data_IF_450951188510
#
_entry.id   IF_450951188510
#
_cell.length_a   1.000
_cell.length_b   1.000
_cell.length_c   1.000
_cell.angle_alpha   90.00
_cell.angle_beta   90.00
_cell.angle_gamma   90.00
#
_symmetry.space_group_name_H-M   'P 1'
#
loop_
_entity.id
_entity.type
_entity.pdbx_description
1 polymer ?
#
# COMPACT_ATOMS: atom_id res chain seq x y z
N UNK A 1 -8.68 2.95 22.10
CA UNK A 1 -9.44 3.23 20.43
C UNK A 1 -8.62 3.55 19.42
N UNK A 2 -7.65 2.47 18.30
CA UNK A 2 -7.37 3.13 16.83
C UNK A 2 -8.85 3.24 16.04
N UNK A 3 -8.11 4.15 15.13
CA UNK A 3 -9.06 4.08 13.60
C UNK A 3 -8.32 3.78 12.27
N UNK A 4 -8.94 2.96 11.58
CA UNK A 4 -8.57 3.19 10.51
C UNK A 4 -9.13 2.87 9.25
N UNK A 5 -8.53 4.04 8.36
CA UNK A 5 -9.63 4.29 7.67
C UNK A 5 -9.35 3.90 5.91
N UNK A 6 -9.74 3.30 5.30
CA UNK A 6 -9.66 2.02 3.98
C UNK A 6 -9.28 0.69 4.90
N UNK A 7 -9.95 0.66 6.11
CA UNK A 7 -9.62 -0.40 6.64
C UNK A 7 -9.99 -2.00 5.78
N UNK A 8 -11.33 -1.75 5.71
CA UNK A 8 -11.56 -3.17 4.58
C UNK A 8 -11.01 -3.08 3.50
N UNK A 9 -9.70 -2.39 3.05
CA UNK A 9 -9.37 -2.67 1.75
C UNK A 9 -8.05 -3.12 2.30
N UNK A 10 -7.36 -3.62 1.57
CA UNK A 10 -5.97 -4.83 1.05
C UNK A 10 -5.21 -4.24 2.70
N UNK A 11 -4.55 -3.21 2.51
CA UNK A 11 -3.31 -2.77 3.27
C UNK A 11 -4.35 -3.20 4.84
N UNK A 12 -4.71 -2.07 4.58
CA UNK A 12 -5.94 -1.53 5.85
C UNK A 12 -6.66 -2.70 6.55
N UNK A 13 -7.33 -3.48 5.94
CA UNK A 13 -7.60 -4.91 6.82
C UNK A 13 -6.09 -6.11 7.22
N UNK A 14 -5.41 -6.02 6.33
CA UNK A 14 -3.85 -6.46 7.12
C UNK A 14 -3.10 -5.92 8.50
N UNK A 15 -3.38 -4.61 8.14
CA UNK A 15 -3.20 -4.03 9.60
C UNK A 15 -4.19 -4.25 10.62
N UNK A 16 -5.10 -4.22 10.19
CA UNK A 16 -6.36 -4.45 11.61
C UNK A 16 -6.12 -6.52 11.60
N UNK A 17 -5.91 -6.76 11.06
CA UNK A 17 -5.57 -8.43 11.43
C UNK A 17 -4.42 -8.29 12.54
N UNK A 18 -3.10 -7.82 11.84
CA UNK A 18 -1.58 -7.28 12.63
C UNK A 18 -2.12 -6.85 14.24
N UNK A 19 -2.91 -5.96 14.10
CA UNK A 19 -3.33 -5.21 15.45
C UNK A 19 -4.24 -6.30 16.26
N UNK A 20 -4.69 -7.07 15.47
CA UNK A 20 -5.49 -8.37 16.28
C UNK A 20 -4.48 -9.63 16.80
N UNK A 21 -3.65 -9.61 16.15
CA UNK A 21 -2.32 -10.23 16.43
C UNK A 21 -1.92 -9.82 17.53
N UNK A 22 -1.72 -8.94 18.03
CA UNK A 22 -1.31 -8.10 19.07
C UNK A 22 -1.66 -8.01 20.54
N UNK A 23 -3.34 -8.59 20.20
CA UNK A 23 -4.45 -8.29 21.32
C UNK A 23 -5.13 -6.86 21.00
N UNK A 24 -4.96 -6.27 19.99
CA UNK A 24 -5.97 -5.21 19.92
C UNK A 24 -6.91 -5.15 19.12
N UNK A 25 -8.43 -5.01 19.91
CA UNK A 25 -9.49 -4.88 19.29
C UNK A 25 -10.43 -4.06 19.17
N UNK A 26 -10.14 -3.09 20.27
CA UNK A 26 -10.53 -1.49 20.31
C UNK A 26 -10.04 -0.54 18.94
N UNK A 27 -10.91 -0.98 17.98
CA UNK A 27 -10.28 -0.53 16.24
C UNK A 27 -11.79 -0.37 15.80
N UNK A 28 -11.93 1.03 15.39
CA UNK A 28 -12.60 1.70 14.51
C UNK A 28 -12.76 1.42 12.90
N UNK A 29 -13.10 0.56 12.04
CA UNK A 29 -12.91 0.81 10.67
C UNK A 29 -13.84 1.68 9.89
N UNK A 30 -12.98 2.50 9.30
CA UNK A 30 -13.61 3.65 8.26
C UNK A 30 -13.69 2.97 6.70
N UNK A 31 -14.53 2.63 6.03
CA UNK A 31 -14.57 2.31 4.79
C UNK A 31 -15.35 2.71 3.59
N UNK A 32 -15.39 2.70 2.23
CA UNK A 32 -16.32 2.77 1.49
C UNK A 32 -16.63 1.37 0.85
N UNK A 33 -17.46 0.39 1.22
CA UNK A 33 -17.35 -0.58 1.21
C UNK A 33 -18.10 -0.86 -0.38
N UNK A 34 -18.91 -0.25 -0.58
CA UNK A 34 -19.91 -0.21 -1.85
C UNK A 34 -20.48 -1.55 -2.25
N UNK A 35 -20.47 -1.91 -3.69
CA UNK A 35 -21.06 -3.65 -4.42
C UNK A 35 -19.54 -3.97 -4.40
N UNK A 36 -18.70 -4.32 -3.84
CA UNK A 36 -17.10 -4.76 -3.53
C UNK A 36 -17.10 -5.88 -2.63
N UNK A 37 -16.10 -7.24 -2.83
CA UNK A 37 -15.83 -8.01 -1.70
C UNK A 37 -15.12 -8.11 -0.99
N UNK A 38 -14.74 -6.49 -0.58
CA UNK A 38 -13.98 -5.89 0.63
C UNK A 38 -14.52 -6.49 2.12
N UNK A 39 -15.65 -6.25 2.22
CA UNK A 39 -16.32 -7.00 2.98
C UNK A 39 -15.65 -8.32 3.83
N UNK A 40 -15.38 -9.08 2.82
CA UNK A 40 -14.67 -10.52 3.06
C UNK A 40 -13.08 -10.31 3.26
N UNK A 41 -12.61 -9.34 3.49
CA UNK A 41 -11.23 -8.93 3.89
C UNK A 41 -11.65 -8.75 5.62
N UNK A 42 -12.50 -8.30 6.37
CA UNK A 42 -12.88 -7.94 7.56
C UNK A 42 -13.85 -9.01 8.55
N UNK A 43 -14.12 -10.00 7.49
CA UNK A 43 -15.45 -10.95 8.35
C UNK A 43 -14.69 -11.86 9.12
N UNK A 44 -13.20 -11.96 9.00
CA UNK A 44 -12.73 -12.93 10.17
C UNK A 44 -11.78 -11.97 11.38
N UNK A 45 -12.04 -10.25 11.44
CA UNK A 45 -11.44 -9.57 12.09
C UNK A 45 -12.19 -9.34 13.07
N UNK A 46 -11.40 -8.82 14.48
CA UNK A 46 -11.71 -8.77 15.74
C UNK A 46 -11.93 -6.54 15.92
N UNK A 47 -13.11 -5.75 15.97
CA UNK A 47 -12.68 -4.72 15.56
C UNK A 47 -14.48 -4.02 16.85
N UNK A 48 -14.70 -3.05 16.44
CA UNK A 48 -15.83 -2.38 17.32
C UNK A 48 -17.09 -1.91 16.79
N UNK A 49 -16.82 -1.54 15.24
CA UNK A 49 -17.80 -0.73 14.60
C UNK A 49 -17.17 -0.25 13.16
N UNK A 50 -17.75 -0.42 12.36
CA UNK A 50 -17.68 -0.37 10.76
C UNK A 50 -18.19 1.14 10.50
N UNK A 51 -18.30 2.20 9.87
CA UNK A 51 -18.27 3.39 9.38
C UNK A 51 -18.10 3.55 7.80
N UNK A 52 -18.99 3.92 7.35
CA UNK A 52 -18.76 4.74 5.88
C UNK A 52 -18.08 5.99 6.21
N UNK A 53 -17.24 5.71 4.96
CA UNK A 53 -15.87 7.08 4.74
C UNK A 53 -17.05 8.35 5.31
N UNK A 54 -18.11 9.09 4.56
CA UNK A 54 -18.72 9.95 4.11
C UNK A 54 -18.98 10.17 5.81
N UNK A 55 -20.15 9.26 6.37
CA UNK A 55 -20.48 9.24 7.89
C UNK A 55 -20.16 9.95 8.85
N UNK A 56 -19.03 9.10 8.42
CA UNK A 56 -17.39 8.86 9.77
C UNK A 56 -17.07 10.70 9.55
N UNK A 57 -16.50 10.93 8.41
CA UNK A 57 -15.96 12.62 8.17
C UNK A 57 -17.08 13.58 9.08
N UNK A 58 -18.74 13.60 8.49
CA UNK A 58 -19.40 14.38 10.00
C UNK A 58 -19.14 14.16 10.87
N UNK A 59 -19.18 12.79 11.76
CA UNK A 59 -18.95 12.90 12.80
C UNK A 59 -17.83 13.24 13.49
N UNK A 60 -16.36 13.24 12.80
CA UNK A 60 -15.26 13.91 12.99
C UNK A 60 -15.30 15.36 12.81
N UNK A 61 -16.10 15.94 11.93
CA UNK A 61 -16.67 17.60 11.97
C UNK A 61 -17.36 18.08 13.07
N UNK A 62 -18.40 17.00 14.23
CA UNK A 62 -19.54 17.42 14.94
C UNK A 62 -18.33 16.69 15.90
N UNK A 63 -16.62 16.49 16.15
CA UNK A 63 -15.86 16.46 17.49
C UNK A 63 -15.78 14.80 17.76
N UNK A 64 -16.13 14.07 17.13
CA UNK A 64 -15.73 13.01 17.26
C UNK A 64 -14.33 12.50 18.03
N UNK A 65 -13.17 12.89 17.40
CA UNK A 65 -11.83 13.19 17.93
C UNK A 65 -11.65 13.44 19.15
N UNK A 66 -12.72 14.81 19.46
CA UNK A 66 -12.51 15.75 20.74
C UNK A 66 -13.13 14.56 21.80
N UNK A 67 -14.40 14.22 21.47
CA UNK A 67 -15.30 12.94 22.66
C UNK A 67 -14.13 11.97 23.07
N UNK A 68 -13.57 11.44 22.31
CA UNK A 68 -13.36 10.31 22.52
C UNK A 68 -11.53 10.04 22.15
N UNK A 69 -11.54 8.85 23.07
CA UNK A 69 -9.53 8.35 23.64
C UNK A 69 -9.28 8.00 22.38
N UNK A 70 -8.77 8.58 21.39
CA UNK A 70 -8.26 7.92 20.27
C UNK A 70 -6.53 8.32 20.33
N UNK A 71 -5.80 7.29 19.84
CA UNK A 71 -4.52 6.82 20.32
C UNK A 71 -4.05 7.25 18.94
N UNK A 72 -4.24 6.41 17.82
CA UNK A 72 -3.92 6.41 16.57
C UNK A 72 -4.72 6.43 15.63
N UNK A 73 -4.71 7.44 14.68
CA UNK A 73 -5.23 7.15 13.64
C UNK A 73 -4.25 6.43 11.93
N UNK A 74 -4.66 5.66 11.64
CA UNK A 74 -4.61 5.11 10.54
C UNK A 74 -5.15 5.49 9.12
N UNK A 75 -4.28 6.48 8.62
CA UNK A 75 -5.50 7.00 7.25
C UNK A 75 -4.70 5.54 6.45
N UNK A 76 -5.22 4.92 5.83
CA UNK A 76 -5.23 4.05 4.28
C UNK A 76 -5.94 4.16 3.46
N UNK A 77 -7.17 4.80 3.61
CA UNK A 77 -8.39 5.06 3.13
C UNK A 77 -8.07 6.44 1.43
N UNK A 78 -7.67 5.39 0.53
CA UNK A 78 -7.70 6.52 -0.71
C UNK A 78 -8.31 5.49 -2.03
N UNK A 79 -8.49 6.12 -3.05
CA UNK A 79 -8.66 5.67 -4.41
C UNK A 79 -7.26 5.40 -4.82
N UNK A 80 -6.89 4.00 -4.98
CA UNK A 80 -5.33 3.86 -5.41
C UNK A 80 -4.89 3.43 -6.91
N UNK A 81 -6.15 3.35 -7.25
CA UNK A 81 -6.31 3.04 -8.90
C UNK A 81 -5.08 4.07 -9.76
N UNK A 82 -3.87 3.65 -10.34
CA UNK A 82 -3.74 4.41 -11.24
C UNK A 82 -3.99 4.47 -12.63
N UNK A 83 -5.09 3.98 -12.87
CA UNK A 83 -5.86 4.10 -14.44
C UNK A 83 -6.72 5.49 -14.05
N UNK A 84 -7.05 5.44 -12.63
CA UNK A 84 -7.95 6.67 -12.41
C UNK A 84 -7.62 8.39 -13.26
N UNK A 85 -8.51 8.80 -14.09
CA UNK A 85 -7.58 9.67 -15.19
C UNK A 85 -8.59 11.24 -14.18
N UNK A 86 -9.62 11.11 -13.83
CA UNK A 86 -10.52 12.04 -12.90
C UNK A 86 -9.87 13.10 -11.88
N UNK A 87 -8.59 13.61 -11.97
CA UNK A 87 -8.37 14.34 -11.15
C UNK A 87 -8.70 15.23 -10.03
N UNK A 88 -10.52 15.57 -10.63
CA UNK A 88 -11.41 16.64 -9.23
C UNK A 88 -11.89 15.35 -8.70
N UNK A 89 -12.05 14.30 -8.96
CA UNK A 89 -12.46 13.07 -7.78
C UNK A 89 -11.11 12.89 -7.03
N UNK A 90 -10.17 12.41 -7.65
CA UNK A 90 -8.77 12.41 -6.95
C UNK A 90 -8.44 13.34 -5.49
N UNK A 91 -8.59 14.62 -5.83
CA UNK A 91 -8.36 15.75 -5.28
C UNK A 91 -9.65 15.64 -4.25
N UNK A 92 -11.00 15.55 -4.24
CA UNK A 92 -11.55 15.46 -3.51
C UNK A 92 -11.71 14.07 -2.15
N UNK A 93 -11.07 13.20 -2.92
CA UNK A 93 -10.94 12.02 -2.16
C UNK A 93 -9.53 11.60 -1.58
N UNK A 94 -8.37 12.08 -2.24
CA UNK A 94 -7.18 11.85 -1.86
C UNK A 94 -6.33 12.48 -1.05
N UNK A 95 -6.44 13.84 -1.55
CA UNK A 95 -6.06 15.25 -1.33
C UNK A 95 -7.41 15.74 -0.22
N UNK A 96 -8.06 16.56 0.01
CA UNK A 96 -8.73 17.23 0.66
C UNK A 96 -9.28 16.32 1.84
N UNK A 97 -9.81 15.21 1.58
CA UNK A 97 -10.14 13.70 2.90
C UNK A 97 -9.17 14.06 3.40
N UNK A 98 -7.66 13.71 3.22
CA UNK A 98 -6.53 13.70 4.32
C UNK A 98 -6.31 14.59 4.54
N UNK A 99 -6.23 15.65 4.61
CA UNK A 99 -6.35 17.02 4.76
C UNK A 99 -7.53 17.55 5.77
N UNK A 100 -8.65 17.02 5.57
CA UNK A 100 -9.43 17.15 6.68
C UNK A 100 -9.00 16.31 8.05
N UNK A 101 -9.15 15.16 7.80
CA UNK A 101 -8.46 13.73 8.99
C UNK A 101 -7.20 14.46 9.44
N UNK A 102 -5.98 14.92 8.80
CA UNK A 102 -5.37 15.32 9.46
C UNK A 102 -5.57 16.63 10.14
N UNK A 103 -5.82 17.36 10.05
CA UNK A 103 -5.89 18.97 11.00
C UNK A 103 -6.70 18.67 11.75
N UNK A 104 -7.66 17.48 11.80
CA UNK A 104 -8.91 16.93 13.25
C UNK A 104 -7.82 16.30 14.22
N UNK A 105 -7.15 15.46 13.60
CA UNK A 105 -6.19 14.53 14.16
C UNK A 105 -5.13 15.39 15.22
N UNK A 106 -4.29 16.54 14.43
CA UNK A 106 -3.59 17.15 14.61
C UNK A 106 -3.77 18.71 15.98
N UNK A 107 -5.23 18.33 15.63
CA UNK A 107 -6.11 19.54 16.57
C UNK A 107 -6.08 19.03 18.10
N UNK A 108 -6.39 17.53 17.83
CA UNK A 108 -6.83 17.00 19.09
C UNK A 108 -6.19 15.62 19.57
N UNK A 109 -4.41 16.44 19.47
CA UNK A 109 -2.94 15.63 19.66
C UNK A 109 -3.39 14.12 19.37
N UNK A 110 -4.16 13.47 18.93
CA UNK A 110 -4.26 12.25 17.98
C UNK A 110 -3.01 11.75 16.63
N UNK A 111 -2.08 10.79 17.06
CA UNK A 111 -1.36 10.24 16.52
C UNK A 111 -1.76 9.82 14.99
N UNK A 112 -1.32 10.68 14.10
CA UNK A 112 -1.88 10.35 12.76
C UNK A 112 -0.44 9.90 11.45
N UNK A 113 -0.82 8.72 10.88
CA UNK A 113 0.05 7.75 10.53
C UNK A 113 -0.82 7.39 8.99
N UNK A 114 -0.08 7.98 7.80
CA UNK A 114 -1.12 8.26 6.53
C UNK A 114 -0.51 7.21 5.25
N UNK A 115 -1.48 7.15 4.02
CA UNK A 115 -0.83 6.44 3.36
C UNK A 115 -0.04 7.54 2.37
N UNK A 116 1.23 7.61 1.85
CA UNK A 116 1.78 8.12 0.51
C UNK A 116 1.39 7.02 -0.09
N UNK A 117 2.69 7.07 -1.49
CA UNK A 117 2.98 6.17 -2.41
C UNK A 117 4.46 6.17 -3.12
N UNK A 118 5.21 4.90 -3.81
CA UNK A 118 6.41 5.35 -4.24
C UNK A 118 5.67 5.96 -5.35
N UNK A 119 4.59 5.64 -6.15
CA UNK A 119 3.75 6.62 -7.55
C UNK A 119 4.51 8.02 -7.28
N UNK A 120 4.67 8.70 -6.12
CA UNK A 120 4.76 9.86 -6.48
C UNK A 120 6.53 10.59 -6.67
N UNK A 121 7.41 9.26 -6.74
CA UNK A 121 8.66 9.34 -7.09
C UNK A 121 8.68 9.15 -9.05
N UNK A 122 7.70 9.00 -9.68
CA UNK A 122 7.62 9.54 -11.02
C UNK A 122 8.37 7.76 -11.35
N UNK A 123 9.43 8.28 -12.62
CA UNK A 123 10.57 7.49 -13.70
C UNK A 123 11.32 7.15 -12.47
N UNK A 124 11.75 8.00 -11.28
CA UNK A 124 13.10 7.39 -11.02
C UNK A 124 13.88 8.50 -11.05
N UNK A 125 13.88 9.78 -11.88
CA UNK A 125 14.55 10.34 -12.17
C UNK A 125 15.51 10.94 -10.85
N UNK A 126 15.01 11.46 -9.84
CA UNK A 126 15.54 11.72 -8.87
C UNK A 126 15.80 10.84 -7.71
N UNK A 127 15.97 9.57 -7.99
CA UNK A 127 16.09 8.54 -7.11
C UNK A 127 14.73 7.71 -5.91
N UNK A 128 14.77 7.19 -5.22
CA UNK A 128 13.55 6.78 -3.93
C UNK A 128 14.13 6.90 -2.85
N UNK A 129 14.65 8.16 -2.51
CA UNK A 129 14.90 8.77 -1.25
C UNK A 129 14.01 9.48 -0.81
N UNK A 130 12.90 9.31 0.33
CA UNK A 130 12.39 9.48 0.96
C UNK A 130 12.74 11.38 1.86
N UNK A 131 13.42 11.98 1.50
CA UNK A 131 13.80 13.17 1.58
C UNK A 131 12.93 14.20 1.46
N UNK A 132 12.87 14.97 2.39
CA UNK A 132 11.16 16.13 2.53
C UNK A 132 11.85 17.20 2.03
N UNK A 133 13.07 17.22 1.50
CA UNK A 133 13.83 18.71 0.55
C UNK A 133 13.95 18.58 -1.01
N UNK A 134 13.23 17.22 -1.36
CA UNK A 134 13.21 16.62 -2.45
C UNK A 134 12.16 16.43 -3.25
N UNK A 135 10.91 16.83 -1.88
CA UNK A 135 9.66 16.48 -2.62
C UNK A 135 9.82 17.36 -4.03
N UNK A 136 9.38 18.69 -4.18
CA UNK A 136 9.17 19.05 -4.74
C UNK A 136 9.70 19.18 -6.35
N UNK A 137 11.00 18.26 -6.75
CA UNK A 137 11.48 17.38 -8.12
C UNK A 137 10.70 16.60 -8.12
N UNK A 138 10.02 15.65 -7.59
CA UNK A 138 9.07 14.73 -7.94
C UNK A 138 8.37 14.86 -9.04
N UNK A 139 8.48 13.92 -9.74
CA UNK A 139 7.69 14.03 -11.11
C UNK A 139 6.58 12.74 -11.05
N UNK A 140 5.71 12.80 -10.48
CA UNK A 140 4.62 11.76 -10.98
C UNK A 140 4.21 11.31 -11.59
N UNK A 141 4.13 9.85 -12.91
CA UNK A 141 3.75 9.58 -14.00
C UNK A 141 2.07 9.84 -14.09
N UNK A 142 1.28 9.69 -13.04
CA UNK A 142 -0.10 10.15 -13.27
C UNK A 142 -1.01 10.63 -12.02
N UNK A 143 -2.18 10.71 -12.14
CA UNK A 143 -2.87 11.57 -11.59
C UNK A 143 -3.08 11.22 -10.10
N UNK A 144 -3.20 9.57 -10.13
CA UNK A 144 -3.20 8.89 -8.15
C UNK A 144 -1.80 9.77 -7.91
N UNK A 145 -0.73 9.23 -8.62
CA UNK A 145 0.65 9.34 -7.86
C UNK A 145 0.68 11.50 -7.43
N UNK A 146 0.37 12.11 -8.22
CA UNK A 146 0.15 13.31 -8.29
C UNK A 146 -0.65 13.59 -6.98
N UNK A 147 -1.66 13.20 -6.92
CA UNK A 147 -2.59 12.95 -5.85
C UNK A 147 -2.49 13.14 -4.20
N UNK A 148 -1.20 12.17 -4.33
CA UNK A 148 -0.37 11.77 -3.25
C UNK A 148 0.81 12.54 -2.70
N UNK A 149 1.19 13.19 -3.60
CA UNK A 149 2.23 14.24 -3.53
C UNK A 149 1.81 15.58 -3.38
N UNK A 150 0.41 15.93 -3.86
CA UNK A 150 0.05 16.92 -3.28
C UNK A 150 -0.29 17.05 -1.71
N UNK A 151 -0.35 15.98 -1.12
CA UNK A 151 -0.41 16.36 0.29
C UNK A 151 0.79 15.96 0.76
N UNK A 152 1.57 15.35 0.16
CA UNK A 152 2.89 15.23 0.93
C UNK A 152 3.61 16.60 0.77
N UNK A 153 3.41 17.16 -0.28
CA UNK A 153 3.93 18.61 -0.09
C UNK A 153 3.20 19.88 0.61
N UNK A 154 1.99 19.55 0.66
CA UNK A 154 0.86 20.61 1.62
C UNK A 154 1.45 20.29 3.20
N UNK A 155 1.84 18.93 3.75
CA UNK A 155 2.19 18.75 4.87
C UNK A 155 3.37 18.86 5.36
N UNK A 156 4.28 19.09 4.03
CA UNK A 156 5.58 19.62 4.43
C UNK A 156 5.71 21.09 4.65
N UNK A 157 5.03 21.62 3.78
CA UNK A 157 4.58 23.72 3.62
C UNK A 157 3.94 23.82 4.70
N UNK A 158 3.46 23.33 5.37
CA UNK A 158 2.77 23.42 6.80
C UNK A 158 3.21 23.12 7.95
N UNK A 159 4.46 22.74 7.87
CA UNK A 159 5.47 22.24 9.09
C UNK A 159 5.04 20.64 9.75
N UNK A 160 3.78 20.14 9.09
CA UNK A 160 3.22 18.92 10.15
C UNK A 160 4.15 18.16 9.64
N UNK A 161 4.87 17.67 9.05
CA UNK A 161 6.04 16.38 8.72
C UNK A 161 6.62 16.26 9.74
N UNK A 162 6.65 17.34 10.84
CA UNK A 162 7.27 17.21 12.26
C UNK A 162 6.40 16.39 13.28
N UNK A 163 5.05 16.45 13.24
CA UNK A 163 4.01 16.29 14.44
C UNK A 163 3.89 14.59 13.66
N UNK A 164 3.11 14.40 12.22
CA UNK A 164 2.71 13.16 11.76
C UNK A 164 3.53 11.94 10.95
N UNK A 165 3.25 11.08 10.54
CA UNK A 165 4.01 10.38 9.93
C UNK A 165 3.44 9.53 8.31
N UNK A 166 3.81 9.69 7.59
CA UNK A 166 3.60 8.77 5.93
C UNK A 166 4.12 7.90 5.80
N UNK A 167 3.63 6.94 4.77
CA UNK A 167 4.39 5.65 4.65
C UNK A 167 4.03 5.89 3.09
N UNK A 168 5.46 5.82 2.45
CA UNK A 168 5.54 6.30 0.76
C UNK A 168 5.75 4.44 0.55
N UNK A 169 4.29 3.69 0.46
CA UNK A 169 4.52 2.03 0.09
C UNK A 169 4.97 1.85 -1.38
N UNK A 170 5.61 1.03 -1.76
CA UNK A 170 6.33 0.15 -2.71
C UNK A 170 5.36 -0.53 -3.24
N UNK A 171 5.65 -2.05 -3.80
CA UNK A 171 4.68 -2.67 -4.57
C UNK A 171 4.61 -3.77 -3.60
N UNK A 172 3.25 -3.43 -3.10
CA UNK A 172 2.48 -3.72 -1.67
C UNK A 172 2.08 -5.51 -2.46
N UNK A 173 2.42 -6.82 -2.09
CA UNK A 173 1.56 -7.58 -2.80
C UNK A 173 1.15 -8.52 -1.20
N UNK A 174 0.30 -9.53 -1.61
CA UNK A 174 0.07 -10.48 -0.60
C UNK A 174 -1.60 -10.65 -0.42
N UNK A 175 -2.15 -11.33 0.63
CA UNK A 175 -3.18 -12.03 1.48
C UNK A 175 -4.22 -10.50 1.53
N UNK A 176 -5.54 -10.31 0.92
CA UNK A 176 -6.70 -9.80 0.97
C UNK A 176 -6.82 -8.28 -0.09
N UNK A 177 -5.87 -8.58 -1.38
CA UNK A 177 -5.79 -8.10 -2.51
C UNK A 177 -6.59 -8.46 -3.61
N UNK A 178 -7.47 -9.07 -3.27
CA UNK A 178 -8.85 -9.84 -3.79
C UNK A 178 -9.69 -8.72 -4.78
N UNK A 179 -10.28 -8.14 -4.08
CA UNK A 179 -11.39 -7.07 -4.83
C UNK A 179 -10.22 -5.96 -5.65
N UNK A 180 -9.43 -5.99 -5.77
CA UNK A 180 -8.64 -4.80 -6.91
C UNK A 180 -8.46 -5.00 -7.66
N UNK A 181 -9.28 -6.14 -8.49
CA UNK A 181 -9.26 -6.29 -10.09
C UNK A 181 -8.16 -6.57 -10.51
N UNK A 182 -8.15 -5.65 -11.60
CA UNK A 182 -6.77 -5.83 -12.55
C UNK A 182 -5.72 -4.97 -11.66
N UNK A 183 -6.02 -4.14 -10.51
CA UNK A 183 -4.91 -4.11 -9.55
C UNK A 183 -4.45 -4.67 -8.37
N UNK A 184 -4.49 -6.04 -8.69
CA UNK A 184 -3.94 -7.40 -8.05
C UNK A 184 -2.18 -7.52 -8.45
N UNK A 185 -2.01 -7.82 -7.67
CA UNK A 185 -0.61 -8.31 -7.92
C UNK A 185 -0.29 -9.44 -8.66
N UNK A 186 0.82 -9.07 -9.53
CA UNK A 186 1.41 -10.24 -10.35
C UNK A 186 1.43 -11.68 -10.56
N UNK A 187 2.14 -11.85 -8.93
CA UNK A 187 1.58 -13.23 -7.96
C UNK A 187 0.46 -13.96 -8.32
N UNK A 188 -0.82 -12.55 -8.18
CA UNK A 188 -2.10 -13.58 -7.56
C UNK A 188 -2.76 -13.70 -9.54
N UNK A 189 -2.17 -12.79 -10.10
CA UNK A 189 -2.58 -12.77 -11.64
C UNK A 189 -2.13 -14.00 -12.18
N UNK A 190 -0.48 -14.00 -12.11
CA UNK A 190 0.47 -15.32 -12.63
C UNK A 190 -0.30 -16.70 -11.73
N UNK A 191 -0.54 -16.79 -10.74
CA UNK A 191 -1.21 -17.81 -9.62
C UNK A 191 -2.60 -18.30 -10.96
N UNK A 192 -3.47 -17.81 -10.59
CA UNK A 192 -4.51 -17.70 -11.77
C UNK A 192 -4.63 -18.39 -13.15
N UNK A 193 -3.97 -18.32 -13.90
CA UNK A 193 -3.22 -18.13 -15.15
C UNK A 193 -2.34 -19.48 -15.10
N UNK A 194 -1.56 -20.13 -14.11
CA UNK A 194 -0.82 -21.30 -13.95
C UNK A 194 -1.65 -22.53 -13.50
N UNK A 195 -2.67 -22.05 -12.68
CA UNK A 195 -3.91 -22.90 -12.36
C UNK A 195 -4.40 -22.99 -13.40
N UNK A 196 -4.75 -22.47 -14.67
CA UNK A 196 -5.48 -22.71 -15.64
C UNK A 196 -4.85 -22.80 -17.04
N UNK A 197 -3.81 -22.98 -17.39
CA UNK A 197 -3.25 -23.20 -18.52
C UNK A 197 -1.80 -23.37 -18.01
N UNK A 198 -0.92 -23.52 -16.95
CA UNK A 198 -0.08 -24.19 -17.39
C UNK A 198 1.10 -23.01 -17.19
N UNK A 199 1.04 -21.92 -17.80
CA UNK A 199 1.81 -20.88 -17.95
C UNK A 199 1.77 -19.27 -17.39
N UNK A 200 2.57 -18.80 -17.21
CA UNK A 200 2.38 -17.49 -16.43
C UNK A 200 2.93 -16.39 -17.70
N UNK A 201 1.93 -15.16 -17.32
CA UNK A 201 2.20 -14.36 -18.74
C UNK A 201 2.64 -13.03 -17.89
N UNK A 202 3.89 -12.44 -18.90
CA UNK A 202 4.46 -11.26 -18.49
C UNK A 202 4.75 -10.01 -19.39
N UNK A 203 4.65 -8.80 -19.14
CA UNK A 203 4.96 -8.33 -20.38
C UNK A 203 6.08 -8.22 -21.03
N UNK A 204 6.44 -7.88 -22.19
CA UNK A 204 7.70 -7.72 -23.32
C UNK A 204 8.30 -6.10 -22.61
N UNK A 205 9.65 -6.15 -22.83
CA UNK A 205 10.16 -4.85 -22.28
C UNK A 205 9.98 -4.01 -23.58
N UNK A 206 9.66 -2.62 -23.71
CA UNK A 206 9.45 -2.12 -24.15
C UNK A 206 10.88 -0.79 -23.97
N UNK A 207 11.44 -1.26 -23.24
CA UNK A 207 13.11 -0.28 -23.06
C UNK A 207 13.80 -1.20 -23.55
N UNK A 208 15.46 -0.67 -23.71
CA UNK A 208 16.33 -1.29 -24.45
C UNK A 208 17.60 -1.64 -23.33
N UNK A 209 17.09 -1.07 -22.25
CA UNK A 209 17.84 -1.67 -20.80
C UNK A 209 17.37 -2.67 -20.29
N UNK A 210 15.97 -3.24 -20.74
CA UNK A 210 15.59 -4.69 -19.63
C UNK A 210 15.25 -5.66 -20.79
N UNK A 211 15.76 -6.68 -20.48
CA UNK A 211 15.01 -8.15 -21.12
C UNK A 211 13.57 -8.19 -21.19
N UNK A 212 12.82 -9.00 -21.70
CA UNK A 212 11.58 -9.21 -21.27
C UNK A 212 11.53 -10.09 -19.73
N UNK A 213 10.89 -9.39 -18.71
CA UNK A 213 10.33 -9.95 -17.62
C UNK A 213 11.36 -9.04 -17.09
N UNK A 214 12.63 -8.75 -17.30
CA UNK A 214 13.50 -8.00 -16.15
C UNK A 214 13.24 -7.01 -15.52
N UNK A 215 12.21 -5.85 -15.66
CA UNK A 215 12.41 -5.17 -15.53
C UNK A 215 11.63 -5.08 -13.89
N UNK A 216 11.98 -4.43 -12.92
CA UNK A 216 12.80 -4.24 -11.42
C UNK A 216 11.23 -3.78 -10.57
N UNK A 217 11.10 -4.29 -9.92
CA UNK A 217 10.21 -3.29 -8.78
C UNK A 217 10.73 -3.91 -6.91
N UNK A 218 10.90 -3.00 -6.56
CA UNK A 218 10.99 -3.24 -5.00
C UNK A 218 9.24 -4.25 -4.25
N UNK A 219 9.45 -5.23 -4.45
CA UNK A 219 8.16 -5.67 -3.66
C UNK A 219 8.00 -6.00 -2.22
N UNK A 220 7.72 -5.22 -1.81
CA UNK A 220 7.18 -5.62 -0.09
C UNK A 220 5.51 -6.47 0.07
N UNK A 221 6.11 -7.55 1.05
CA UNK A 221 4.71 -8.32 1.47
C UNK A 221 4.01 -7.55 2.40
N UNK A 222 2.74 -7.72 2.32
CA UNK A 222 2.11 -7.16 2.72
C UNK A 222 2.14 -7.00 4.15
N UNK A 223 2.59 -7.98 5.36
CA UNK A 223 2.74 -8.41 6.46
C UNK A 223 4.19 -7.37 6.97
N UNK A 224 4.74 -7.97 6.05
CA UNK A 224 5.99 -6.72 6.56
C UNK A 224 5.77 -4.56 6.50
N UNK A 225 4.95 -4.54 5.60
CA UNK A 225 4.39 -3.74 5.24
C UNK A 225 3.43 -2.60 6.28
N UNK A 226 2.60 -3.54 7.12
CA UNK A 226 1.92 -3.74 8.40
C UNK A 226 2.63 -3.57 9.27
N UNK A 227 3.89 -4.51 9.39
CA UNK A 227 4.98 -4.36 10.56
C UNK A 227 5.60 -2.90 10.66
N UNK A 228 5.61 -2.13 9.55
CA UNK A 228 6.40 -1.09 9.19
C UNK A 228 5.53 0.03 9.66
N UNK A 229 4.19 0.14 9.91
CA UNK A 229 3.38 1.01 9.64
C UNK A 229 2.69 0.89 10.80
N UNK A 230 2.63 -0.23 11.87
CA UNK A 230 2.51 -0.15 12.98
C UNK A 230 4.13 0.59 14.17
N UNK A 231 5.04 0.34 13.66
CA UNK A 231 6.02 0.63 14.31
C UNK A 231 5.87 2.29 14.06
N UNK A 232 5.34 3.20 12.83
CA UNK A 232 5.06 4.60 13.40
C UNK A 232 4.16 4.73 13.99
N UNK A 233 2.50 4.43 14.16
CA UNK A 233 1.94 4.44 14.90
C UNK A 233 2.17 4.20 16.35
N UNK A 234 2.80 3.29 16.95
CA UNK A 234 3.59 3.19 18.54
C UNK A 234 4.73 3.45 18.59
N UNK A 235 5.58 4.71 17.62
CA UNK A 235 6.51 5.56 17.40
C UNK A 235 5.98 6.64 17.47
N UNK A 236 5.23 7.72 18.35
CA UNK A 236 5.12 9.14 18.25
C UNK A 236 6.21 9.80 17.89
N UNK A 237 7.38 9.99 18.39
CA UNK A 237 8.44 10.36 18.30
C UNK A 237 9.16 10.66 16.45
N UNK A 238 8.57 9.62 16.20
CA UNK A 238 8.95 9.28 14.81
C UNK A 238 7.98 9.98 13.65
N UNK A 239 8.77 10.94 13.07
CA UNK A 239 7.75 11.95 12.25
C UNK A 239 8.15 11.99 10.94
N UNK A 240 7.42 12.49 9.68
CA UNK A 240 8.24 12.80 8.73
C UNK A 240 7.27 11.74 7.97
N UNK A 241 8.20 11.49 6.69
CA UNK A 241 7.98 10.82 5.41
C UNK A 241 9.10 9.37 5.75
N UNK A 242 8.08 8.18 4.81
CA UNK A 242 9.01 6.81 5.49
C UNK A 242 9.00 5.86 3.70
N UNK A 243 9.72 5.43 3.62
CA UNK A 243 9.73 4.13 2.83
C UNK A 243 9.35 2.89 3.21
N UNK A 244 8.25 2.52 2.60
CA UNK A 244 7.91 1.17 2.83
C UNK A 244 8.06 -0.01 2.13
N UNK A 245 9.31 -0.56 1.80
CA UNK A 245 9.54 -1.66 0.62
C UNK A 245 10.94 -2.33 1.39
N UNK A 246 11.32 -2.77 0.68
CA UNK A 246 12.32 -4.23 1.40
C UNK A 246 13.89 -3.41 1.16
N UNK A 247 13.82 -2.53 0.07
CA UNK A 247 15.37 -2.02 -0.36
C UNK A 247 16.26 -2.73 -1.12
N UNK A 248 15.67 -4.04 -2.07
CA UNK A 248 15.89 -4.65 -2.82
C UNK A 248 15.25 -4.51 -4.38
N UNK A 249 15.87 -4.73 -5.04
CA UNK A 249 14.60 -4.48 -6.56
C UNK A 249 14.85 -5.94 -6.97
N UNK A 250 13.92 -6.59 -7.71
CA UNK A 250 13.57 -7.84 -7.66
C UNK A 250 12.93 -8.04 -9.06
N UNK A 251 13.25 -9.09 -10.12
CA UNK A 251 12.69 -8.97 -11.41
C UNK A 251 11.06 -9.51 -11.38
N UNK A 252 10.41 -9.38 -12.24
CA UNK A 252 9.38 -9.96 -12.54
C UNK A 252 9.36 -11.30 -12.86
N UNK A 253 10.52 -11.40 -13.68
CA UNK A 253 10.79 -13.25 -13.86
C UNK A 253 11.14 -13.80 -12.78
N UNK A 254 12.13 -12.96 -11.51
CA UNK A 254 12.44 -13.39 -10.02
C UNK A 254 10.98 -13.73 -9.74
N UNK A 255 10.40 -12.77 -9.45
CA UNK A 255 9.17 -12.67 -8.48
C UNK A 255 8.39 -13.76 -8.99
N UNK A 256 8.12 -14.09 -9.82
CA UNK A 256 6.71 -15.29 -10.12
C UNK A 256 7.36 -16.65 -10.17
N UNK A 257 8.81 -16.83 -10.25
CA UNK A 257 9.43 -18.23 -10.49
C UNK A 257 8.82 -18.84 -9.42
N UNK A 258 8.81 -18.58 -7.69
CA UNK A 258 8.57 -19.04 -6.76
C UNK A 258 7.17 -19.75 -7.00
N UNK A 259 6.16 -18.73 -7.51
CA UNK A 259 4.95 -19.68 -7.68
C UNK A 259 4.71 -20.81 -8.53
N UNK A 260 5.54 -20.94 -9.71
CA UNK A 260 5.89 -22.46 -10.21
C UNK A 260 5.98 -23.29 -8.93
N UNK A 261 6.74 -23.16 -8.36
CA UNK A 261 7.51 -24.16 -7.22
C UNK A 261 6.51 -24.31 -6.19
N UNK A 262 5.85 -23.53 -5.75
CA UNK A 262 4.82 -23.28 -4.97
C UNK A 262 4.14 -24.22 -5.31
N UNK A 263 3.15 -24.41 -6.61
CA UNK A 263 2.04 -25.04 -7.33
C UNK A 263 2.81 -26.73 -7.86
N UNK A 264 3.94 -26.88 -7.69
CA UNK A 264 4.75 -28.34 -8.22
C UNK A 264 4.64 -27.92 -9.40
N UNK A 265 5.09 -27.03 -10.20
CA UNK A 265 5.05 -26.80 -11.79
C UNK A 265 5.88 -26.78 -12.18
N UNK A 266 6.27 -26.86 -13.51
CA UNK A 266 7.95 -26.56 -14.53
C UNK A 266 7.36 -25.17 -14.64
N UNK A 267 8.59 -24.10 -14.26
CA UNK A 267 8.76 -22.79 -15.21
C UNK A 267 8.35 -23.06 -16.76
N UNK A 268 7.10 -21.87 -16.93
CA UNK A 268 6.53 -21.90 -18.29
C UNK A 268 6.45 -19.91 -18.49
N UNK A 269 6.79 -19.43 -18.71
CA UNK A 269 6.47 -17.79 -19.07
C UNK A 269 6.58 -17.49 -20.52
N UNK A 270 5.22 -17.36 -20.87
CA UNK A 270 4.88 -16.58 -22.04
C UNK A 270 5.30 -14.87 -22.21
N UNK A 271 5.95 -14.34 -22.86
CA UNK A 271 5.75 -13.02 -22.93
C UNK A 271 4.87 -12.15 -24.28
N UNK A 272 4.42 -11.20 -23.73
CA UNK A 272 3.19 -10.38 -24.70
C UNK A 272 3.34 -9.00 -24.65
N UNK A 273 2.75 -8.39 -25.37
CA UNK A 273 3.32 -6.88 -25.97
C UNK A 273 2.76 -5.97 -25.25
N UNK A 274 3.44 -5.18 -24.52
CA UNK A 274 2.67 -4.01 -23.26
C UNK A 274 1.72 -3.19 -23.80
N UNK A 275 0.40 -3.45 -23.21
CA UNK A 275 -0.73 -2.43 -23.75
C UNK A 275 -0.46 -1.10 -24.22
N UNK A 276 -0.44 0.01 -25.24
CA UNK A 276 -0.44 0.93 -25.65
C UNK A 276 -0.76 2.24 -24.36
N UNK A 277 -1.69 1.90 -23.74
CA UNK A 277 -2.07 3.09 -22.42
C UNK A 277 -1.35 2.45 -21.38
N UNK A 278 -0.53 1.48 -21.06
CA UNK A 278 0.42 1.91 -20.22
C UNK A 278 1.83 2.36 -20.66
N UNK A 279 2.44 2.42 -21.82
CA UNK A 279 3.66 2.93 -22.70
C UNK A 279 3.73 4.38 -21.87
N UNK A 280 4.86 4.77 -21.53
CA UNK A 280 5.30 5.90 -21.28
C UNK A 280 4.52 6.79 -19.57
N UNK A 281 4.34 5.40 -19.28
CA UNK A 281 3.50 5.70 -17.81
C UNK A 281 4.20 4.12 -17.00
N UNK A 282 4.34 3.67 -16.97
CA UNK A 282 5.28 2.60 -16.57
C UNK A 282 6.35 2.66 -16.02
N UNK A 283 6.56 2.70 -14.45
CA UNK A 283 8.31 2.39 -14.29
C UNK A 283 8.16 1.16 -14.84
N UNK A 284 10.10 1.36 -15.35
CA UNK A 284 10.99 0.06 -15.20
C UNK A 284 11.80 -0.27 -14.07
N UNK A 285 12.09 0.73 -13.36
CA UNK A 285 12.83 0.59 -12.39
C UNK A 285 12.05 0.93 -10.84
N UNK A 286 11.67 0.44 -9.51
CA UNK A 286 11.77 0.78 -8.55
C UNK A 286 12.68 -0.12 -7.21
N UNK A 287 13.23 0.80 -6.33
CA UNK A 287 13.88 0.40 -4.92
C UNK A 287 14.11 1.34 -4.14
N UNK A 288 13.58 1.13 -3.03
CA UNK A 288 13.50 1.68 -2.11
C UNK A 288 14.52 1.96 -0.96
N UNK A 289 14.68 3.40 -0.46
CA UNK A 289 15.86 3.35 0.22
C UNK A 289 15.45 3.69 1.35
N UNK A 290 15.90 2.59 2.12
CA UNK A 290 15.19 2.04 3.29
C UNK A 290 15.95 2.61 4.47
N UNK A 291 17.20 3.55 4.78
CA UNK A 291 18.23 4.20 5.46
C UNK A 291 17.38 5.03 6.65
N UNK A 292 16.38 5.68 6.35
CA UNK A 292 15.98 6.80 7.34
C UNK A 292 15.25 5.82 8.14
N UNK A 293 13.91 4.71 7.57
CA UNK A 293 13.38 4.15 8.85
C UNK A 293 14.05 3.15 9.81
N UNK A 294 15.03 2.67 9.13
CA UNK A 294 15.94 2.06 10.17
C UNK A 294 16.73 3.05 10.83
N UNK A 295 17.46 4.12 10.65
CA UNK A 295 17.92 4.74 11.52
C UNK A 295 17.27 5.98 12.69
N UNK A 296 15.20 5.92 12.39
CA UNK A 296 14.57 6.11 13.34
C UNK A 296 14.19 4.79 14.37
N UNK A 297 15.05 3.71 13.99
CA UNK A 297 14.96 2.65 15.16
C UNK A 297 13.79 1.27 14.73
N UNK A 298 13.13 1.18 13.55
CA UNK A 298 13.19 -0.04 13.00
C UNK A 298 13.65 -1.17 12.95
N UNK A 299 13.72 -2.12 13.38
CA UNK A 299 14.33 -3.88 13.18
C UNK A 299 13.89 -4.43 12.41
N UNK A 300 12.72 -4.07 11.67
CA UNK A 300 11.78 -5.87 11.30
C UNK A 300 12.96 -5.69 10.07
N UNK A 301 13.16 -7.26 9.56
CA UNK A 301 14.18 -7.63 8.54
C UNK A 301 12.45 -8.52 7.80
N UNK A 302 12.39 -7.60 5.92
CA UNK A 302 11.95 -8.07 5.19
C UNK A 302 11.70 -9.68 4.94
N UNK A 303 10.74 -9.86 4.78
CA UNK A 303 10.34 -11.87 4.27
C UNK A 303 11.16 -12.21 2.91
N UNK A 304 12.05 -12.40 2.94
CA UNK A 304 12.76 -13.01 1.52
C UNK A 304 11.50 -13.25 0.56
N UNK A 305 11.73 -12.50 -0.51
CA UNK A 305 10.50 -12.56 -1.70
C UNK A 305 10.11 -14.26 -2.35
N UNK A 306 10.82 -14.91 -1.90
CA UNK A 306 10.61 -16.57 -2.09
C UNK A 306 9.19 -17.51 -1.20
N UNK A 307 9.96 -16.85 0.21
CA UNK A 307 8.73 -16.87 1.41
C UNK A 307 7.77 -16.61 1.25
N UNK A 308 8.10 -15.48 0.99
CA UNK A 308 6.01 -14.36 0.71
C UNK A 308 5.38 -14.74 -0.22
N UNK A 309 6.23 -15.41 -1.40
CA UNK A 309 5.19 -15.85 -3.12
C UNK A 309 4.85 -17.15 -2.08
N UNK A 310 5.34 -18.23 -1.44
CA UNK A 310 5.33 -19.45 -0.93
C UNK A 310 4.01 -19.36 0.11
N UNK A 311 4.37 -18.67 1.11
CA UNK A 311 3.16 -18.13 2.16
C UNK A 311 2.23 -17.80 1.90
N UNK A 312 2.08 -16.79 0.37
CA UNK A 312 0.74 -16.24 -0.32
C UNK A 312 0.29 -17.62 -1.28
N UNK A 313 1.07 -18.17 -1.72
CA UNK A 313 0.68 -19.16 -2.49
C UNK A 313 -0.53 -20.36 -1.49
N UNK A 314 0.37 -20.72 -0.89
CA UNK A 314 0.26 -21.98 -0.20
C UNK A 314 -0.48 -22.49 1.08
N UNK A 315 -0.69 -20.80 1.85
CA UNK A 315 -1.54 -20.74 2.78
C UNK A 315 -2.81 -19.80 2.75
N UNK A 316 -2.43 -19.18 1.42
CA UNK A 316 -4.04 -18.33 1.04
C UNK A 316 -4.92 -18.52 -0.50
N UNK A 317 -3.97 -18.36 -1.46
CA UNK A 317 -4.66 -18.30 -2.82
C UNK A 317 -4.91 -20.14 -2.84
N UNK A 318 -4.36 -20.90 -2.31
CA UNK A 318 -4.75 -22.43 -2.64
C UNK A 318 -5.86 -22.72 -1.72
N UNK A 319 -6.30 -21.98 -0.82
CA UNK A 319 -7.74 -22.46 0.01
C UNK A 319 -8.56 -21.89 -0.04
N UNK A 320 -9.76 -22.25 0.22
CA UNK A 320 -11.18 -21.80 -0.10
C UNK A 320 -11.37 -20.38 0.95
N UNK A 321 -10.70 -20.52 1.90
CA UNK A 321 -11.14 -19.11 2.60
C UNK A 321 -9.60 -18.37 2.61
N UNK A 322 -9.08 -17.20 1.61
CA UNK A 322 -8.02 -16.71 1.31
C UNK A 322 -7.52 -15.78 2.11
N UNK A 323 -8.79 -15.29 3.18
CA UNK A 323 -8.37 -14.23 4.07
C UNK A 323 -7.28 -14.16 4.96
N UNK A 324 -6.70 -13.12 5.56
CA UNK A 324 -6.13 -13.28 7.22
C UNK A 324 -6.56 -13.22 7.92
N UNK A 325 -6.82 -14.24 8.72
CA UNK A 325 -7.60 -14.56 9.83
C UNK A 325 -6.64 -14.62 11.34
#
# INVERSE_FOLDING_TARGET
MIIVTGGAGFIGSALVWALNGKGITDIIIVDHLGETDKYKNIIPLKFLDVFDRDDFGHMVHDGFLKNNKVSVFYHLGACSSTTQLDMNFLLRNNYEYTKFMCNHCVDNDVRFVYASSAATYGAGENGYRDDVNELHKLKPLNPYGYSKQLFDLWASREGLLDRIAGMKYFNVFGPNEYHKGDMRSIVHKCFGQIKETGKARLFKSDSNEYKDGDQKRDFVYVKDAVDMTIFLGENRNVNGLFNAGTGKATTFNEFIKPVFAALGVKENIEYFDMPGVLKGRYQDFTQADMTKLRSAGYKGVPTPIENAVKDYVGNYLTKDFPYLQ
#
